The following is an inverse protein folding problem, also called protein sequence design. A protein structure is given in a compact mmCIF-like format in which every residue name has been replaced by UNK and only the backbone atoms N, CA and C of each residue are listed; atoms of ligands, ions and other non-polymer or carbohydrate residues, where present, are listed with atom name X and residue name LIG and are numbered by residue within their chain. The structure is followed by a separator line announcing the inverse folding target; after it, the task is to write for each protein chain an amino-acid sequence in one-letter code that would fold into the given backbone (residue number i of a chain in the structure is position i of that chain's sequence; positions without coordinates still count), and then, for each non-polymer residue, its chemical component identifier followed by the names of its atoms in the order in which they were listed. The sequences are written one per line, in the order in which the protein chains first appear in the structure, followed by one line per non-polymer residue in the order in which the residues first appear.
data_IF_093024068520
#
_entry.id   IF_093024068520
#
_cell.length_a   1.000
_cell.length_b   1.000
_cell.length_c   1.000
_cell.angle_alpha   90.00
_cell.angle_beta   90.00
_cell.angle_gamma   90.00
#
_symmetry.space_group_name_H-M   'P 1'
#
loop_
_entity.id
_entity.type
_entity.pdbx_description
1 polymer ?
#
# COMPACT_ATOMS: atom_id res chain seq x y z
N UNK A 1 3.03 0.64 2.49
CA UNK A 1 2.99 -0.32 2.37
C UNK A 1 2.91 -1.29 3.43
N UNK A 2 2.05 -2.45 3.63
CA UNK A 2 1.58 -2.94 4.70
C UNK A 2 1.41 -4.55 4.26
N UNK A 3 1.85 -5.49 5.45
CA UNK A 3 1.63 -6.45 5.59
C UNK A 3 1.15 -6.55 6.93
N UNK A 4 1.50 -8.18 7.14
CA UNK A 4 1.14 -9.11 8.65
C UNK A 4 1.57 -8.16 10.12
N UNK A 5 3.03 -7.46 9.77
CA UNK A 5 3.75 -7.23 10.59
C UNK A 5 3.79 -5.67 10.81
N UNK A 6 3.14 -5.43 10.24
CA UNK A 6 2.89 -3.78 10.20
C UNK A 6 2.42 -2.94 9.12
N UNK A 7 3.28 -1.53 8.40
CA UNK A 7 3.14 -0.66 7.72
C UNK A 7 4.24 0.17 7.73
N UNK A 8 4.74 0.53 6.54
CA UNK A 8 6.01 0.92 5.87
C UNK A 8 6.06 2.13 5.30
N UNK A 9 6.04 3.29 5.02
CA UNK A 9 6.40 4.64 4.37
C UNK A 9 7.34 4.02 3.14
N UNK A 10 7.04 4.23 1.43
CA UNK A 10 7.91 4.29 0.54
C UNK A 10 7.42 5.57 -0.56
N UNK A 11 8.77 5.88 -0.33
CA UNK A 11 8.98 7.56 -0.99
C UNK A 11 9.60 7.24 -2.63
N UNK A 12 9.09 7.62 -3.96
CA UNK A 12 9.64 7.58 -5.02
C UNK A 12 9.72 9.34 -5.45
N UNK A 13 10.97 9.82 -5.17
CA UNK A 13 11.45 10.73 -6.04
C UNK A 13 11.54 10.91 -6.93
N UNK A 14 10.65 12.09 -7.78
CA UNK A 14 10.25 12.65 -9.12
C UNK A 14 10.87 13.06 -10.03
N UNK A 15 11.88 11.82 -10.71
CA UNK A 15 12.78 11.95 -11.88
C UNK A 15 12.59 11.93 -13.09
N UNK A 16 13.12 11.87 -14.26
CA UNK A 16 12.59 11.83 -15.96
C UNK A 16 13.00 10.17 -15.31
N UNK A 17 13.98 9.73 -14.99
CA UNK A 17 14.05 7.94 -14.80
C UNK A 17 13.51 7.38 -13.66
N UNK A 18 12.62 7.43 -13.19
CA UNK A 18 10.92 7.56 -11.98
C UNK A 18 9.78 7.56 -12.66
N UNK A 19 9.60 8.29 -13.61
CA UNK A 19 8.35 8.91 -13.92
C UNK A 19 7.51 7.52 -14.52
N UNK A 20 7.96 6.42 -14.85
CA UNK A 20 7.45 5.55 -15.56
C UNK A 20 6.98 4.70 -14.20
N UNK A 21 7.60 4.72 -12.68
CA UNK A 21 7.22 4.46 -11.77
C UNK A 21 6.40 5.06 -10.90
N UNK A 22 6.17 6.22 -11.08
CA UNK A 22 5.10 7.54 -10.93
C UNK A 22 4.09 7.05 -11.54
N UNK A 23 3.67 6.90 -12.74
CA UNK A 23 2.46 6.42 -13.59
C UNK A 23 2.23 5.08 -13.23
N UNK A 24 2.66 4.18 -12.91
CA UNK A 24 2.33 3.00 -12.05
C UNK A 24 1.53 2.85 -10.86
N UNK A 25 2.72 3.92 -9.84
CA UNK A 25 1.77 3.84 -8.59
C UNK A 25 0.46 4.98 -8.67
N UNK A 26 0.19 5.83 -9.69
CA UNK A 26 -0.87 6.40 -9.97
C UNK A 26 -1.58 5.80 -10.25
N UNK A 27 -1.77 4.88 -11.07
CA UNK A 27 -2.47 3.51 -10.95
C UNK A 27 -3.22 2.80 -10.00
N UNK A 28 -2.27 2.38 -8.71
CA UNK A 28 -2.78 1.64 -7.83
C UNK A 28 -3.97 1.90 -7.67
N UNK A 29 -5.15 0.89 -7.35
CA UNK A 29 -6.16 1.05 -6.31
C UNK A 29 -5.87 0.27 -5.16
N UNK A 30 -6.23 0.62 -4.03
CA UNK A 30 -6.35 0.29 -2.71
C UNK A 30 -6.09 -1.26 -2.66
N UNK A 31 -5.38 -2.45 -2.28
CA UNK A 31 -5.61 -3.61 -1.91
C UNK A 31 -4.90 -4.54 -3.13
N UNK A 32 -4.37 -3.61 -4.13
CA UNK A 32 -2.95 -4.20 -4.92
C UNK A 32 -1.79 -5.00 -4.50
N UNK A 33 -1.36 -5.95 -4.74
CA UNK A 33 -0.28 -6.58 -3.82
C UNK A 33 1.12 -6.39 -5.11
N UNK A 34 1.73 -5.47 -4.31
CA UNK A 34 3.19 -4.95 -5.11
C UNK A 34 4.43 -6.02 -4.59
N UNK A 35 5.64 -5.96 -4.77
CA UNK A 35 6.63 -6.74 -4.89
C UNK A 35 7.51 -5.17 -5.17
N UNK A 36 8.21 -4.42 -4.08
CA UNK A 36 8.98 -3.84 -4.19
C UNK A 36 10.44 -3.67 -3.44
N UNK A 37 11.38 -2.97 -4.35
CA UNK A 37 12.89 -2.98 -3.74
C UNK A 37 13.17 -1.53 -3.97
N UNK A 38 14.11 -1.43 -3.05
CA UNK A 38 14.64 0.31 -2.00
C UNK A 38 15.73 0.39 -1.48
N UNK A 39 16.14 1.72 -1.18
CA UNK A 39 17.29 1.81 0.17
C UNK A 39 16.16 2.05 1.56
N UNK A 40 16.36 1.44 2.53
CA UNK A 40 15.91 2.19 3.47
C UNK A 40 16.53 2.79 4.61
N UNK A 41 15.86 3.91 4.85
CA UNK A 41 16.16 5.46 5.15
C UNK A 41 15.69 5.79 6.53
N UNK A 42 16.14 6.02 7.54
CA UNK A 42 15.87 6.97 8.53
C UNK A 42 15.64 8.62 8.33
N UNK A 43 14.32 9.08 8.76
CA UNK A 43 13.61 10.16 8.81
C UNK A 43 12.71 9.91 10.19
N UNK A 44 13.04 10.90 11.00
CA UNK A 44 12.39 11.75 12.06
C UNK A 44 10.79 11.79 11.86
N UNK A 45 10.66 12.87 10.75
CA UNK A 45 9.01 12.99 10.16
C UNK A 45 8.09 11.76 9.93
N UNK A 46 9.10 10.72 10.27
CA UNK A 46 7.99 9.83 9.43
C UNK A 46 7.13 8.71 10.52
N UNK A 47 5.91 8.87 10.51
CA UNK A 47 5.09 8.75 11.37
C UNK A 47 5.45 7.21 11.69
N UNK A 48 5.56 6.32 10.70
CA UNK A 48 5.64 5.17 10.86
C UNK A 48 7.16 4.53 11.51
N UNK A 49 7.51 4.78 12.65
CA UNK A 49 8.56 4.43 13.44
C UNK A 49 9.77 4.99 12.70
N UNK A 50 9.59 6.18 12.36
CA UNK A 50 10.55 6.95 11.75
C UNK A 50 11.69 6.63 10.81
N UNK A 51 11.57 5.44 9.69
CA UNK A 51 11.52 4.74 8.77
C UNK A 51 10.64 4.91 7.23
N UNK A 52 11.57 4.91 6.04
CA UNK A 52 11.08 5.06 5.00
C UNK A 52 11.70 4.31 3.88
N UNK A 53 11.37 3.70 2.95
CA UNK A 53 11.83 3.18 1.40
C UNK A 53 12.05 3.89 0.71
N UNK A 54 13.11 4.29 0.17
CA UNK A 54 13.36 4.85 -0.85
C UNK A 54 13.32 4.00 -2.01
N UNK A 55 12.59 4.20 -2.75
CA UNK A 55 11.97 2.96 -4.25
C UNK A 55 12.62 3.05 -5.39
N UNK A 56 13.29 1.47 -5.49
CA UNK A 56 13.75 1.73 -6.47
C UNK A 56 13.67 0.54 -7.75
N UNK A 57 13.14 -0.40 -7.64
CA UNK A 57 11.68 -1.27 -8.23
C UNK A 57 10.73 -1.16 -7.46
N UNK A 58 9.07 -1.24 -8.35
CA UNK A 58 8.12 -1.46 -8.13
C UNK A 58 7.04 -2.38 -9.37
N UNK A 59 7.42 -3.81 -9.03
CA UNK A 59 6.90 -4.77 -9.46
C UNK A 59 5.36 -5.23 -8.88
N UNK A 60 3.60 -4.67 -9.79
CA UNK A 60 2.53 -5.08 -9.34
C UNK A 60 2.42 -7.14 -9.72
N UNK A 61 2.12 -7.02 -8.54
CA UNK A 61 1.76 -8.63 -8.33
C UNK A 61 0.19 -9.02 -9.07
N UNK A 62 -0.58 -8.57 -8.26
CA UNK A 62 -1.61 -7.99 -8.75
C UNK A 62 -2.23 -6.95 -8.19
N UNK A 63 -3.14 -6.61 -9.59
CA UNK A 63 -3.89 -5.35 -9.33
C UNK A 63 -5.04 -5.59 -8.77
N UNK A 64 -5.67 -4.62 -8.08
CA UNK A 64 -7.14 -4.81 -7.41
C UNK A 64 -8.12 -3.79 -7.87
N UNK A 65 -9.13 -4.25 -7.99
CA UNK A 65 -10.19 -3.83 -8.44
C UNK A 65 -10.56 -2.20 -7.53
N UNK A 66 -10.62 -0.87 -8.19
CA UNK A 66 -10.82 0.47 -7.63
C UNK A 66 -11.99 0.17 -6.71
N UNK A 67 -12.88 -0.56 -6.87
CA UNK A 67 -14.33 -0.56 -6.33
C UNK A 67 -14.31 -1.70 -5.26
N UNK A 68 -13.84 -1.14 -3.93
CA UNK A 68 -13.67 -2.15 -2.91
C UNK A 68 -15.28 -2.73 -2.40
N UNK A 69 -15.64 -3.78 -2.25
CA UNK A 69 -16.80 -4.58 -1.65
C UNK A 69 -17.48 -3.61 -0.51
N UNK A 70 -16.32 -3.35 0.12
CA UNK A 70 -16.68 -2.93 2.09
C UNK A 70 -16.10 -1.75 2.14
N UNK A 71 -16.86 -0.97 2.79
CA UNK A 71 -16.02 0.13 3.37
C UNK A 71 -16.42 0.56 5.18
N UNK A 72 -15.75 1.56 5.81
CA UNK A 72 -15.50 1.94 6.61
C UNK A 72 -16.77 1.73 7.46
N UNK A 73 -17.86 2.22 7.03
CA UNK A 73 -19.43 2.46 7.24
C UNK A 73 -20.49 1.33 7.21
N UNK A 74 -19.59 0.16 6.27
CA UNK A 74 -20.31 -0.57 5.87
C UNK A 74 -20.60 -1.50 7.17
N UNK A 75 -22.22 -2.26 6.93
CA UNK A 75 -22.83 -2.87 8.41
C UNK A 75 -22.30 -4.46 8.10
N UNK A 76 -22.28 -4.96 9.10
CA UNK A 76 -22.27 -5.95 9.69
C UNK A 76 -21.82 -7.50 8.24
N UNK A 77 -23.82 -7.25 8.38
CA UNK A 77 -23.53 -8.27 6.84
C UNK A 77 -23.16 -8.64 6.02
N UNK A 78 -22.84 -7.46 5.22
CA UNK A 78 -22.01 -7.10 4.04
C UNK A 78 -20.27 -6.81 4.20
N UNK A 79 -19.91 -6.75 5.63
CA UNK A 79 -18.54 -7.29 6.40
C UNK A 79 -18.56 -8.35 6.45
N UNK A 80 -19.52 -9.51 6.66
CA UNK A 80 -19.38 -11.21 7.02
C UNK A 80 -18.99 -11.63 5.91
N UNK A 81 -19.94 -10.97 4.98
CA UNK A 81 -20.07 -11.63 3.27
C UNK A 81 -18.33 -11.59 2.69
N UNK A 82 -18.08 -10.57 2.67
CA UNK A 82 -16.45 -9.99 2.48
C UNK A 82 -15.20 -10.14 3.70
N UNK A 83 -15.35 -10.91 4.56
CA UNK A 83 -14.60 -11.25 5.74
C UNK A 83 -13.54 -11.57 5.22
N UNK A 84 -12.83 -12.13 4.81
CA UNK A 84 -11.33 -12.19 3.93
C UNK A 84 -10.79 -10.67 3.54
N UNK A 85 -11.66 -9.84 3.06
CA UNK A 85 -11.15 -8.36 2.48
C UNK A 85 -10.95 -7.14 4.06
N UNK A 86 -11.92 -7.81 5.14
CA UNK A 86 -12.48 -7.00 6.28
C UNK A 86 -11.58 -7.61 7.21
N UNK A 87 -11.10 -8.46 7.21
CA UNK A 87 -9.34 -9.35 7.74
C UNK A 87 -8.36 -8.80 7.65
N UNK A 88 -8.12 -8.04 6.99
CA UNK A 88 -6.91 -7.23 6.60
C UNK A 88 -6.74 -6.04 6.85
N UNK A 89 -7.64 -5.68 7.82
CA UNK A 89 -7.77 -4.02 8.30
C UNK A 89 -6.59 -4.22 9.84
N UNK A 90 -5.90 -3.24 10.18
CA UNK A 90 -4.82 -3.42 11.14
C UNK A 90 -5.80 -2.90 12.69
N UNK A 91 -6.73 -2.94 12.89
CA UNK A 91 -7.74 -2.62 13.42
C UNK A 91 -7.75 -4.84 14.46
N UNK A 92 -7.75 -4.59 15.44
CA UNK A 92 -8.00 -5.66 16.28
C UNK A 92 -8.92 -5.20 17.20
#
# INVERSE_FOLDING_TARGET
LRDESGAVQLVNPRTEETEAVAETISGLAQGSFITVTGELKHDERVKLGGIEVKLATLEVETAAIPETPIAADSGLDKRMDWRFLDLRRPEM
#
